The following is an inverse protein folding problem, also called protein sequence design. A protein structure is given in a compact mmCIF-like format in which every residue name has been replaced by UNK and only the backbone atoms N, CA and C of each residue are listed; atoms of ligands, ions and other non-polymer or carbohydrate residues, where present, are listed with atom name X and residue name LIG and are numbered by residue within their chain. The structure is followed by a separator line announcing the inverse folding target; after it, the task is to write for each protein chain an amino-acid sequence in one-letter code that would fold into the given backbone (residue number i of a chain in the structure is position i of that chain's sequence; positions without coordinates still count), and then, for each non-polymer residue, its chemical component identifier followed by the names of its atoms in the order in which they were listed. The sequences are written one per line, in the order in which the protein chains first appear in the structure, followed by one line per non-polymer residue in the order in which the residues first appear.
data_IF_065443250859
#
_entry.id   IF_065443250859
#
_cell.length_a   1.000
_cell.length_b   1.000
_cell.length_c   1.000
_cell.angle_alpha   90.00
_cell.angle_beta   90.00
_cell.angle_gamma   90.00
#
_symmetry.space_group_name_H-M   'P 1'
#
loop_
_entity.id
_entity.type
_entity.pdbx_description
1 polymer ?
#
# COMPACT_ATOMS: atom_id res chain seq x y z
N UNK A 1 -11.09 15.69 36.50
CA UNK A 1 -10.39 15.50 35.29
C UNK A 1 -11.13 14.17 34.68
N UNK A 2 -12.32 14.69 33.83
CA UNK A 2 -13.07 13.28 33.03
C UNK A 2 -12.12 12.58 31.69
N UNK A 3 -12.32 11.33 32.01
CA UNK A 3 -11.27 10.48 31.08
C UNK A 3 -11.86 10.12 30.30
N UNK A 4 -13.53 10.21 29.55
CA UNK A 4 -13.81 10.29 28.22
C UNK A 4 -13.77 11.29 27.64
N UNK A 5 -14.27 12.37 28.32
CA UNK A 5 -13.74 13.60 27.46
C UNK A 5 -12.08 14.09 26.70
N UNK A 6 -11.15 13.55 27.88
CA UNK A 6 -9.86 13.15 27.33
C UNK A 6 -9.67 12.66 26.11
N UNK A 7 -10.33 11.17 26.74
CA UNK A 7 -10.07 10.21 25.26
C UNK A 7 -10.52 10.56 24.11
N UNK A 8 -11.93 11.29 23.92
CA UNK A 8 -12.53 12.23 22.73
C UNK A 8 -11.75 12.94 22.69
N UNK A 9 -11.21 13.70 23.03
CA UNK A 9 -10.40 14.49 22.41
C UNK A 9 -8.95 13.99 21.60
N UNK A 10 -8.51 13.24 22.15
CA UNK A 10 -7.55 12.58 21.71
C UNK A 10 -7.37 11.90 20.35
N UNK A 11 -8.73 11.74 20.39
CA UNK A 11 -9.63 10.68 18.83
C UNK A 11 -9.53 11.50 17.84
N UNK A 12 -10.02 13.08 17.74
CA UNK A 12 -10.53 13.46 16.59
C UNK A 12 -9.20 14.55 16.38
N UNK A 13 -8.35 13.39 15.13
CA UNK A 13 -7.68 14.60 14.22
C UNK A 13 -8.94 15.78 13.39
N UNK A 14 -8.97 16.98 13.92
CA UNK A 14 -9.86 18.19 13.11
C UNK A 14 -9.61 18.10 11.89
N UNK A 15 -10.99 17.91 11.23
CA UNK A 15 -11.32 18.20 10.12
C UNK A 15 -9.96 19.26 9.11
N UNK A 16 -9.11 18.46 8.43
CA UNK A 16 -8.28 19.92 7.64
C UNK A 16 -7.34 20.12 8.92
N UNK A 17 -7.12 19.54 9.89
CA UNK A 17 -5.62 19.03 10.32
C UNK A 17 -4.92 17.75 9.38
N UNK A 18 -3.56 18.26 9.20
CA UNK A 18 -2.66 17.38 8.40
C UNK A 18 -2.70 16.12 9.48
N UNK A 19 -2.76 14.91 9.01
CA UNK A 19 -2.91 13.59 9.86
C UNK A 19 -1.17 13.40 9.99
N UNK A 20 -0.79 13.51 10.78
CA UNK A 20 0.59 13.15 11.07
C UNK A 20 1.17 13.09 9.86
N UNK A 21 2.38 13.99 9.45
CA UNK A 21 2.43 13.82 8.07
C UNK A 21 4.16 13.02 9.13
N UNK A 22 4.77 12.19 7.98
CA UNK A 22 5.94 11.81 8.66
C UNK A 22 6.95 12.51 7.69
N UNK A 23 8.20 13.04 8.66
CA UNK A 23 9.27 14.02 8.44
C UNK A 23 10.57 13.06 7.74
N UNK A 24 10.55 12.01 7.26
CA UNK A 24 11.25 11.05 6.89
C UNK A 24 11.33 11.48 5.29
N UNK A 25 12.09 12.00 5.29
CA UNK A 25 12.94 11.86 4.08
C UNK A 25 13.19 10.63 3.07
N UNK A 26 11.83 10.43 2.16
CA UNK A 26 12.12 9.37 1.21
C UNK A 26 13.06 10.01 0.35
N UNK A 27 14.25 9.16 0.32
CA UNK A 27 15.18 9.04 -0.56
C UNK A 27 14.92 8.13 -1.86
N UNK A 28 14.96 8.08 -2.80
CA UNK A 28 14.37 7.13 -3.84
C UNK A 28 16.11 6.64 -4.30
N UNK A 29 15.97 5.24 -3.49
CA UNK A 29 17.31 4.67 -3.75
C UNK A 29 17.63 4.96 -5.40
N UNK A 30 19.21 5.10 -5.18
CA UNK A 30 20.13 5.77 -6.76
C UNK A 30 19.98 4.71 -7.72
N UNK A 31 19.54 3.18 -7.03
CA UNK A 31 19.25 2.16 -8.19
C UNK A 31 17.95 2.22 -8.15
N UNK A 32 17.68 1.24 -9.73
CA UNK A 32 16.45 1.09 -10.01
C UNK A 32 16.19 -0.64 -9.14
N UNK A 33 14.88 -0.79 -8.59
CA UNK A 33 15.06 -2.49 -8.50
C UNK A 33 15.18 -3.29 -9.10
N UNK A 34 15.63 -4.42 -8.69
CA UNK A 34 16.16 -5.32 -9.16
C UNK A 34 14.76 -6.08 -9.97
N UNK A 35 14.75 -6.63 -11.23
CA UNK A 35 13.65 -6.79 -12.27
C UNK A 35 12.88 -8.45 -11.30
N UNK A 36 11.78 -8.33 -10.95
CA UNK A 36 11.18 -9.71 -10.53
C UNK A 36 11.82 -11.10 -11.50
N UNK A 37 11.94 -12.07 -10.55
CA UNK A 37 12.04 -13.28 -11.32
C UNK A 37 10.67 -13.12 -12.49
N UNK A 38 11.00 -14.13 -13.47
CA UNK A 38 9.74 -14.51 -14.32
C UNK A 38 8.26 -15.07 -14.45
N UNK A 39 9.43 -16.42 -13.48
CA UNK A 39 8.71 -17.36 -12.75
C UNK A 39 7.78 -17.18 -11.30
N UNK A 40 7.88 -16.58 -11.05
CA UNK A 40 7.20 -15.74 -9.86
C UNK A 40 6.06 -14.77 -10.02
N UNK A 41 6.18 -14.12 -11.58
CA UNK A 41 5.56 -13.26 -12.06
C UNK A 41 4.25 -13.90 -12.54
N UNK A 42 4.25 -15.38 -13.07
CA UNK A 42 3.71 -16.07 -14.04
C UNK A 42 2.87 -16.83 -12.93
N UNK A 43 3.17 -17.49 -11.71
CA UNK A 43 2.60 -18.29 -10.91
C UNK A 43 1.92 -17.09 -9.96
N UNK A 44 1.54 -15.90 -9.66
CA UNK A 44 1.10 -15.08 -9.36
C UNK A 44 0.04 -14.54 -10.65
N UNK A 45 0.17 -14.41 -11.73
CA UNK A 45 -0.59 -14.45 -12.90
C UNK A 45 -1.39 -15.98 -13.17
N UNK A 46 -0.90 -16.99 -13.15
CA UNK A 46 -1.79 -18.51 -13.06
C UNK A 46 -2.66 -18.27 -12.30
N UNK A 47 -2.06 -18.08 -11.23
CA UNK A 47 -3.22 -18.16 -10.09
C UNK A 47 -4.63 -16.73 -9.61
N UNK A 48 -4.20 -15.73 -10.47
CA UNK A 48 -5.29 -15.20 -9.98
C UNK A 48 -6.46 -15.13 -11.17
N UNK A 49 -7.68 -15.29 -10.75
CA UNK A 49 -9.09 -15.35 -11.07
C UNK A 49 -9.84 -14.94 -11.94
N UNK A 50 -9.08 -13.76 -12.26
CA UNK A 50 -9.48 -12.94 -13.30
C UNK A 50 -8.94 -13.36 -14.68
N UNK A 51 -7.83 -13.89 -15.07
CA UNK A 51 -6.97 -14.42 -15.70
C UNK A 51 -7.82 -15.54 -16.50
N UNK A 52 -8.70 -15.61 -17.61
CA UNK A 52 -9.18 -16.33 -18.24
C UNK A 52 -8.02 -16.95 -19.34
N UNK A 53 -8.17 -18.53 -18.70
CA UNK A 53 -6.87 -19.29 -19.89
C UNK A 53 -7.52 -19.37 -20.99
N UNK A 54 -7.89 -17.81 -21.33
CA UNK A 54 -8.06 -17.79 -23.06
C UNK A 54 -6.74 -18.01 -23.77
N UNK A 55 -6.33 -19.58 -23.64
CA UNK A 55 -5.60 -19.79 -25.56
C UNK A 55 -6.46 -19.44 -26.28
N UNK A 56 -6.16 -18.00 -26.80
CA UNK A 56 -6.44 -17.62 -28.19
C UNK A 56 -6.03 -18.96 -29.16
N UNK A 57 -6.70 -20.15 -28.94
CA UNK A 57 -6.26 -21.16 -30.51
C UNK A 57 -6.78 -19.81 -31.56
N UNK A 58 -5.88 -19.41 -32.57
CA UNK A 58 -5.84 -18.94 -33.55
C UNK A 58 -4.64 -19.09 -34.44
#
# INVERSE_FOLDING_TARGET
MNLIASLASLSVTKIGQPLATSTETFVAPEVEPAPLPAEEIKAEHDASPLVDNKKDDT
#
